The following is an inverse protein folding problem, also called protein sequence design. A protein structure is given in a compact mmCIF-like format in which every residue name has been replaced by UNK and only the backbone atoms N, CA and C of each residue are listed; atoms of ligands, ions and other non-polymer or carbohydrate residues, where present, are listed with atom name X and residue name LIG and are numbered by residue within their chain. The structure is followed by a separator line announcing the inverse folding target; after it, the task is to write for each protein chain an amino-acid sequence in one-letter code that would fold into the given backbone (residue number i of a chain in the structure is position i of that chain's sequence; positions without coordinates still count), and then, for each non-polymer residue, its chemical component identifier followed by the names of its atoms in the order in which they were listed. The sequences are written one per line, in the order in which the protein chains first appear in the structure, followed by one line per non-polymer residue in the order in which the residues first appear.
data_IF_165527441663
#
_entry.id   IF_165527441663
#
_cell.length_a   1.000
_cell.length_b   1.000
_cell.length_c   1.000
_cell.angle_alpha   90.00
_cell.angle_beta   90.00
_cell.angle_gamma   90.00
#
_symmetry.space_group_name_H-M   'P 1'
#
loop_
_entity.id
_entity.type
_entity.pdbx_description
1 polymer ?
#
# COMPACT_ATOMS: atom_id res chain seq x y z
N UNK A 1 15.15 -6.93 4.06
CA UNK A 1 15.77 -8.05 4.60
C UNK A 1 17.12 -8.23 4.42
N UNK A 2 18.04 -8.08 3.08
CA UNK A 2 19.07 -7.88 2.82
C UNK A 2 20.03 -6.34 3.72
N UNK A 3 18.93 -5.36 3.70
CA UNK A 3 19.50 -4.24 4.29
C UNK A 3 19.92 -4.90 6.14
N UNK A 4 18.66 -5.56 6.80
CA UNK A 4 19.06 -5.76 7.96
C UNK A 4 20.35 -7.21 7.92
N UNK A 5 20.59 -7.83 6.94
CA UNK A 5 21.78 -8.75 6.68
C UNK A 5 23.08 -7.46 7.01
N UNK A 6 23.26 -6.77 6.39
CA UNK A 6 24.31 -5.73 6.19
C UNK A 6 24.60 -5.24 7.82
N UNK A 7 23.66 -5.64 8.11
CA UNK A 7 23.88 -4.47 9.70
C UNK A 7 24.21 -5.43 10.83
N UNK A 8 23.64 -6.98 10.32
CA UNK A 8 24.60 -7.79 11.49
C UNK A 8 23.12 -8.15 12.28
N UNK A 9 21.97 -7.71 11.99
CA UNK A 9 20.45 -8.33 12.61
C UNK A 9 19.54 -9.16 12.01
N UNK A 10 20.70 -10.75 12.56
CA UNK A 10 20.18 -11.61 11.63
C UNK A 10 19.00 -12.14 12.15
N UNK A 11 18.78 -12.16 13.27
CA UNK A 11 17.06 -12.86 13.77
C UNK A 11 16.11 -11.97 12.57
N UNK A 12 16.14 -10.73 12.68
CA UNK A 12 15.43 -9.30 12.02
C UNK A 12 15.37 -10.06 10.82
N UNK A 13 16.38 -10.13 10.00
CA UNK A 13 16.34 -10.56 8.44
C UNK A 13 15.25 -11.94 8.45
N UNK A 14 16.04 -12.69 9.22
CA UNK A 14 15.11 -14.38 9.19
C UNK A 14 13.29 -14.14 9.07
N UNK A 15 13.19 -13.40 10.20
CA UNK A 15 12.37 -12.96 10.16
C UNK A 15 11.32 -12.37 9.30
N UNK A 16 11.68 -11.20 8.30
CA UNK A 16 11.10 -10.85 7.33
C UNK A 16 11.10 -11.77 6.32
N UNK A 17 12.02 -12.60 5.64
CA UNK A 17 12.25 -14.15 5.29
C UNK A 17 11.04 -14.75 5.35
N UNK A 18 10.92 -14.99 6.66
CA UNK A 18 9.81 -16.25 7.14
C UNK A 18 8.25 -15.39 7.12
N UNK A 19 8.51 -14.36 7.27
CA UNK A 19 7.11 -13.63 6.64
C UNK A 19 6.64 -13.30 5.42
N UNK A 20 7.35 -12.73 4.08
CA UNK A 20 7.19 -12.83 2.98
C UNK A 20 7.38 -14.32 2.33
N UNK A 21 7.68 -15.36 2.53
CA UNK A 21 7.23 -16.87 2.35
C UNK A 21 5.79 -17.15 2.57
N UNK A 22 5.73 -16.97 4.08
CA UNK A 22 4.06 -17.20 4.60
C UNK A 22 3.28 -16.72 3.58
N UNK A 23 3.59 -15.36 3.16
CA UNK A 23 2.36 -14.58 2.52
C UNK A 23 2.51 -14.79 1.03
N UNK A 24 3.54 -15.77 0.91
CA UNK A 24 3.31 -15.99 -0.70
C UNK A 24 3.82 -14.62 -1.72
N UNK A 25 4.71 -13.60 -1.47
CA UNK A 25 5.22 -12.49 -1.77
C UNK A 25 6.12 -13.21 -2.89
N UNK A 26 5.44 -12.28 -3.88
CA UNK A 26 6.21 -12.17 -5.52
C UNK A 26 7.36 -11.06 -4.93
N UNK A 27 8.39 -11.75 -6.36
CA UNK A 27 8.51 -13.29 -6.76
C UNK A 27 9.09 -14.58 -5.77
N UNK A 28 7.58 -15.08 -5.63
CA UNK A 28 8.28 -16.17 -5.17
C UNK A 28 9.44 -17.03 -4.94
N UNK A 29 9.73 -17.75 -6.35
CA UNK A 29 11.00 -18.76 -6.44
C UNK A 29 12.59 -17.91 -5.96
N UNK A 30 12.54 -16.35 -6.25
CA UNK A 30 13.39 -15.52 -5.89
C UNK A 30 13.57 -15.61 -4.34
N UNK A 31 12.58 -15.08 -4.33
CA UNK A 31 12.30 -15.06 -2.22
C UNK A 31 12.62 -16.48 -1.74
N UNK A 32 12.58 -17.46 -1.62
CA UNK A 32 12.69 -18.93 -1.64
C UNK A 32 14.61 -18.81 -2.08
N UNK A 33 14.86 -18.48 -2.83
CA UNK A 33 16.50 -18.38 -3.42
C UNK A 33 16.96 -17.51 -2.32
N UNK A 34 16.58 -16.45 -1.82
CA UNK A 34 17.36 -15.57 -1.51
C UNK A 34 17.64 -15.66 0.11
N UNK A 35 16.08 -16.59 0.48
CA UNK A 35 16.29 -17.01 2.01
C UNK A 35 17.08 -18.08 2.21
N UNK A 36 17.42 -18.92 1.23
CA UNK A 36 18.50 -20.01 0.83
C UNK A 36 19.67 -19.83 1.00
N UNK A 37 20.01 -18.56 0.27
CA UNK A 37 21.31 -18.08 0.30
C UNK A 37 21.44 -17.21 2.33
N UNK A 38 20.78 -16.63 2.07
CA UNK A 38 20.95 -15.83 3.66
C UNK A 38 21.09 -16.95 5.13
N UNK A 39 20.49 -18.36 4.84
CA UNK A 39 20.99 -19.45 6.09
C UNK A 39 21.91 -19.61 5.74
N UNK A 40 22.58 -20.38 4.14
CA UNK A 40 23.86 -19.92 3.87
C UNK A 40 25.44 -19.23 4.59
N UNK A 41 24.84 -18.27 4.40
CA UNK A 41 25.57 -17.19 5.15
C UNK A 41 25.80 -17.04 6.66
N UNK A 42 24.30 -17.72 7.20
CA UNK A 42 24.37 -17.63 8.43
C UNK A 42 25.42 -18.75 8.82
N UNK A 43 24.97 -19.88 8.22
CA UNK A 43 25.48 -21.35 8.52
C UNK A 43 27.50 -21.37 8.72
N UNK A 44 27.74 -20.69 7.84
CA UNK A 44 29.38 -20.13 7.49
C UNK A 44 29.53 -19.10 8.22
N UNK A 45 29.18 -18.22 9.33
CA UNK A 45 29.32 -17.68 9.73
C UNK A 45 29.69 -18.21 11.33
N UNK A 46 28.62 -19.05 11.33
CA UNK A 46 28.32 -19.96 12.73
C UNK A 46 29.46 -21.12 12.81
N UNK A 47 29.78 -21.37 11.59
CA UNK A 47 31.22 -22.46 11.79
C UNK A 47 32.25 -21.57 11.45
N UNK A 48 32.39 -20.46 11.48
CA UNK A 48 33.83 -19.58 11.63
C UNK A 48 34.07 -18.70 12.67
N UNK A 49 32.56 -18.59 13.84
CA UNK A 49 32.68 -18.04 14.73
C UNK A 49 33.02 -19.37 15.82
N UNK A 50 33.04 -20.53 15.69
CA UNK A 50 33.58 -22.09 16.56
C UNK A 50 35.11 -21.69 16.95
N UNK A 51 35.66 -20.93 16.37
CA UNK A 51 37.19 -20.79 16.33
C UNK A 51 37.64 -19.60 17.45
N UNK A 52 36.90 -18.66 17.68
CA UNK A 52 36.61 -17.83 18.89
C UNK A 52 35.79 -17.54 19.84
N UNK A 53 35.68 -18.56 21.13
CA UNK A 53 35.03 -18.02 22.23
C UNK A 53 35.24 -17.20 23.09
N UNK A 54 35.07 -15.49 22.91
CA UNK A 54 34.67 -14.96 24.20
C UNK A 54 34.03 -14.21 23.80
N UNK A 55 32.61 -13.68 24.68
CA UNK A 55 31.99 -12.23 25.05
C UNK A 55 30.55 -12.62 24.29
N UNK A 56 29.56 -13.16 25.39
CA UNK A 56 27.92 -12.65 24.78
C UNK A 56 28.32 -11.61 25.40
N UNK A 57 28.28 -10.52 24.66
CA UNK A 57 27.68 -8.96 25.14
C UNK A 57 27.51 -8.57 23.65
N UNK A 58 26.80 -8.46 23.08
CA UNK A 58 26.69 -7.66 21.81
C UNK A 58 25.48 -6.68 22.75
N UNK A 59 25.67 -5.88 23.79
CA UNK A 59 25.21 -4.63 23.93
C UNK A 59 24.27 -4.32 22.66
N UNK A 60 22.86 -4.36 22.70
CA UNK A 60 22.00 -3.81 21.70
C UNK A 60 22.34 -2.20 21.67
N UNK A 61 23.29 -2.19 20.57
CA UNK A 61 23.69 -0.57 20.40
C UNK A 61 22.26 0.24 19.97
N UNK A 62 21.78 0.63 20.59
CA UNK A 62 20.58 1.65 20.92
C UNK A 62 20.41 2.88 19.98
N UNK A 63 20.49 2.36 18.53
CA UNK A 63 20.12 3.15 17.59
C UNK A 63 18.60 2.34 17.46
N UNK A 64 17.79 3.25 18.24
CA UNK A 64 16.32 3.06 18.05
C UNK A 64 15.73 3.23 16.62
N UNK A 65 15.74 1.37 16.32
CA UNK A 65 15.34 1.05 15.10
C UNK A 65 14.11 1.29 14.61
N UNK A 66 13.40 2.23 13.99
CA UNK A 66 12.22 2.07 14.06
C UNK A 66 11.70 2.03 12.88
N UNK A 67 10.82 0.42 12.35
CA UNK A 67 10.51 -0.15 11.18
C UNK A 67 9.79 1.32 10.75
N UNK A 68 9.16 1.54 9.45
CA UNK A 68 8.46 2.67 9.61
C UNK A 68 6.79 2.11 8.89
N UNK A 69 7.15 0.85 8.60
CA UNK A 69 5.51 -0.14 8.23
C UNK A 69 5.16 -1.24 9.20
N UNK A 70 5.83 -1.00 10.43
CA UNK A 70 5.34 -1.74 12.00
C UNK A 70 3.97 -1.30 12.15
N UNK A 71 2.98 -1.91 12.88
CA UNK A 71 1.71 -1.57 13.32
C UNK A 71 1.72 -0.31 14.44
N UNK A 72 2.81 -0.55 15.80
CA UNK A 72 3.07 0.47 16.12
C UNK A 72 2.91 1.28 15.84
N UNK A 73 4.42 1.75 14.81
CA UNK A 73 5.31 3.06 14.79
C UNK A 73 4.04 3.70 13.80
N UNK A 74 3.26 3.16 12.61
CA UNK A 74 2.45 3.29 11.75
C UNK A 74 0.87 3.96 12.53
N UNK A 75 0.05 3.70 13.59
CA UNK A 75 -0.34 3.99 14.55
C UNK A 75 -0.11 5.36 15.38
N UNK A 76 1.67 5.54 15.85
CA UNK A 76 1.80 6.25 16.32
C UNK A 76 2.12 7.33 15.60
N UNK A 77 2.46 7.59 14.23
CA UNK A 77 2.55 8.56 13.27
C UNK A 77 0.71 8.30 12.70
N UNK A 78 -0.07 7.79 12.73
CA UNK A 78 -1.11 8.04 12.78
C UNK A 78 -1.63 9.09 13.48
N UNK A 79 -1.62 8.86 14.86
CA UNK A 79 -2.16 9.73 15.97
C UNK A 79 -1.50 11.09 15.94
N UNK A 80 -0.16 11.35 15.83
CA UNK A 80 0.31 12.36 15.48
C UNK A 80 0.43 13.53 14.60
N UNK A 81 -0.20 12.28 13.38
CA UNK A 81 -1.23 13.41 12.52
C UNK A 81 -2.18 13.76 12.12
N UNK A 82 -3.10 13.23 13.37
CA UNK A 82 -4.47 13.03 13.18
C UNK A 82 -5.03 14.36 13.50
N UNK A 83 -4.57 15.48 14.10
CA UNK A 83 -5.08 16.86 14.70
C UNK A 83 -4.60 17.81 13.20
N UNK A 84 -3.85 17.09 12.25
CA UNK A 84 -3.74 17.98 11.28
C UNK A 84 -4.72 17.32 10.03
N UNK A 85 -4.81 16.08 9.54
CA UNK A 85 -6.25 15.29 8.87
C UNK A 85 -7.18 15.58 8.97
N UNK A 86 -7.68 16.37 10.49
CA UNK A 86 -8.95 16.74 10.45
C UNK A 86 -9.09 17.99 9.93
N UNK A 87 -8.06 18.89 9.35
CA UNK A 87 -8.12 20.42 9.09
C UNK A 87 -8.34 20.08 7.77
N UNK A 88 -7.95 18.84 6.97
CA UNK A 88 -7.72 18.60 5.29
C UNK A 88 -9.00 18.57 4.68
N UNK A 89 -9.28 19.43 3.89
CA UNK A 89 -10.57 19.58 3.14
C UNK A 89 -10.57 18.00 2.42
N UNK A 90 -11.87 17.60 1.98
CA UNK A 90 -12.26 16.63 2.09
C UNK A 90 -12.04 15.44 2.69
N UNK A 91 -11.56 15.49 4.54
CA UNK A 91 -11.46 14.33 5.36
C UNK A 91 -12.44 14.32 6.05
N UNK A 92 -13.16 13.28 5.96
CA UNK A 92 -14.18 12.76 6.67
C UNK A 92 -14.37 11.48 7.52
N UNK A 93 -14.55 11.66 8.93
CA UNK A 93 -14.62 10.31 9.51
C UNK A 93 -15.78 10.16 10.43
N UNK A 94 -15.72 8.90 10.50
CA UNK A 94 -17.03 8.51 10.90
C UNK A 94 -16.84 7.37 11.95
N UNK A 95 -17.15 6.90 13.18
CA UNK A 95 -17.56 5.84 14.33
C UNK A 95 -18.00 4.87 13.52
N UNK A 96 -19.01 5.27 12.49
CA UNK A 96 -20.37 4.48 12.27
C UNK A 96 -19.31 2.87 11.32
N UNK A 97 -20.04 1.71 11.31
CA UNK A 97 -19.47 1.15 10.48
C UNK A 97 -20.11 1.10 9.39
N UNK A 98 -19.48 1.06 7.89
CA UNK A 98 -19.90 1.40 6.50
C UNK A 98 -20.91 0.28 6.17
N UNK A 99 -22.21 0.95 5.81
CA UNK A 99 -23.68 0.41 5.31
C UNK A 99 -23.46 -0.63 3.93
N UNK A 100 -22.71 0.63 3.64
CA UNK A 100 -22.86 0.35 1.61
C UNK A 100 -22.15 -1.21 1.61
N UNK A 101 -21.67 -1.56 2.08
CA UNK A 101 -20.46 -2.93 2.28
C UNK A 101 -20.85 -3.94 1.08
N UNK A 102 -22.26 -4.00 0.95
CA UNK A 102 -23.37 -5.18 0.15
C UNK A 102 -22.88 -4.78 -1.29
N UNK A 103 -23.15 -3.07 -1.42
CA UNK A 103 -23.34 -2.73 -2.66
C UNK A 103 -21.98 -2.44 -3.40
N UNK A 104 -20.67 -2.62 -2.54
CA UNK A 104 -19.36 -1.77 -3.36
C UNK A 104 -18.61 -3.56 -3.74
N UNK A 105 -19.30 -4.90 -2.97
CA UNK A 105 -18.77 -5.97 -3.53
C UNK A 105 -19.53 -6.71 -4.49
N UNK A 106 -21.23 -5.93 -4.75
CA UNK A 106 -22.11 -6.92 -5.65
C UNK A 106 -21.63 -6.86 -6.93
N UNK A 107 -22.85 -6.90 -8.02
CA UNK A 107 -22.22 -6.74 -9.70
C UNK A 107 -22.69 -5.33 -9.61
N UNK A 108 -22.57 -5.22 -11.29
CA UNK A 108 -21.96 -4.32 -11.50
C UNK A 108 -23.44 -3.04 -11.79
N UNK A 109 -23.76 -1.47 -11.79
CA UNK A 109 -24.89 -1.08 -11.51
C UNK A 109 -25.31 -0.69 -10.26
N UNK A 110 -24.98 -1.03 -9.11
CA UNK A 110 -25.80 -0.83 -7.32
C UNK A 110 -24.86 0.82 -7.45
N UNK A 111 -26.15 1.61 -6.65
CA UNK A 111 -25.83 2.07 -5.77
C UNK A 111 -25.18 2.33 -4.07
N UNK A 112 -23.94 3.10 -4.07
CA UNK A 112 -23.90 2.91 -2.90
C UNK A 112 -23.88 4.53 -2.15
N UNK A 113 -24.16 5.15 -0.90
CA UNK A 113 -23.91 6.47 -0.18
C UNK A 113 -22.68 5.96 0.56
N UNK A 114 -21.84 6.99 0.40
CA UNK A 114 -20.38 7.52 0.54
C UNK A 114 -20.83 8.87 1.15
N UNK A 115 -20.50 9.07 2.52
CA UNK A 115 -20.89 10.56 3.18
C UNK A 115 -21.60 11.38 2.48
N UNK A 116 -22.74 11.09 2.39
CA UNK A 116 -24.32 11.79 1.74
C UNK A 116 -23.85 12.16 0.21
N UNK A 117 -23.47 11.06 -0.45
CA UNK A 117 -23.31 11.66 -1.89
C UNK A 117 -23.58 9.98 -2.28
N UNK A 118 -24.37 9.85 -3.35
CA UNK A 118 -24.74 8.75 -3.92
C UNK A 118 -23.43 8.63 -5.18
N UNK A 119 -23.21 7.28 -5.43
CA UNK A 119 -22.13 6.67 -6.30
C UNK A 119 -22.71 5.34 -6.78
N UNK A 120 -22.73 5.42 -8.20
CA UNK A 120 -23.42 4.29 -8.93
C UNK A 120 -22.23 3.27 -9.61
N UNK A 121 -21.91 2.08 -8.68
CA UNK A 121 -20.82 1.55 -9.17
C UNK A 121 -20.94 1.01 -10.47
N UNK A 122 -19.65 1.12 -11.60
CA UNK A 122 -19.96 0.27 -12.93
C UNK A 122 -18.85 -1.19 -12.84
N UNK A 123 -17.96 -1.43 -12.08
CA UNK A 123 -17.35 -2.55 -11.92
C UNK A 123 -15.76 -2.27 -11.07
N UNK A 124 -15.33 -3.40 -10.47
CA UNK A 124 -14.00 -3.54 -10.46
C UNK A 124 -13.06 -2.89 -11.41
N UNK A 125 -12.27 -2.24 -11.61
CA UNK A 125 -10.87 -1.80 -12.02
C UNK A 125 -9.73 -2.15 -11.42
N UNK A 126 -9.89 -2.52 -10.01
CA UNK A 126 -8.59 -3.52 -10.04
C UNK A 126 -8.69 -3.49 -8.66
N UNK A 127 -7.98 -5.05 -8.31
CA UNK A 127 -7.82 -5.88 -6.61
C UNK A 127 -6.36 -5.82 -6.29
N UNK A 128 -5.93 -5.73 -5.13
CA UNK A 128 -4.98 -5.58 -4.64
C UNK A 128 -4.94 -6.33 -3.70
N UNK A 129 -3.45 -6.15 -2.46
CA UNK A 129 -3.88 -6.72 -1.10
C UNK A 129 -3.93 -6.19 -0.20
N UNK A 130 -3.93 -4.73 -0.31
CA UNK A 130 -4.41 -3.84 0.93
C UNK A 130 -5.89 -3.38 0.48
N UNK A 131 -5.99 -3.46 -0.76
CA UNK A 131 -7.34 -2.44 -1.46
C UNK A 131 -8.14 -2.69 -2.76
N UNK A 132 -9.40 -2.17 -3.08
CA UNK A 132 -10.36 -2.69 -4.00
C UNK A 132 -10.43 -1.64 -4.86
N UNK A 133 -10.47 -1.26 -5.70
CA UNK A 133 -10.76 -0.11 -6.45
C UNK A 133 -11.86 -0.41 -7.39
N UNK A 134 -13.06 0.42 -7.56
CA UNK A 134 -14.14 0.68 -8.59
C UNK A 134 -14.12 1.76 -9.27
N UNK A 135 -14.77 1.35 -10.42
CA UNK A 135 -15.24 2.79 -11.04
C UNK A 135 -16.30 3.35 -10.86
N UNK A 136 -16.64 4.65 -10.89
CA UNK A 136 -17.88 4.99 -10.06
C UNK A 136 -18.33 6.39 -10.60
N UNK A 137 -19.68 6.60 -10.99
CA UNK A 137 -20.04 7.81 -11.42
C UNK A 137 -20.81 8.07 -9.97
N UNK A 138 -20.37 9.41 -9.90
CA UNK A 138 -21.20 10.96 -8.48
C UNK A 138 -22.14 10.76 -9.31
N UNK A 139 -23.37 10.77 -8.06
CA UNK A 139 -24.49 11.16 -7.95
C UNK A 139 -24.99 10.66 -9.71
N UNK A 140 -24.82 9.55 -10.34
CA UNK A 140 -25.63 8.68 -11.32
C UNK A 140 -25.12 9.79 -12.46
N UNK A 141 -24.44 10.74 -12.59
CA UNK A 141 -23.88 11.72 -13.47
C UNK A 141 -22.15 10.81 -14.77
N UNK A 142 -22.70 10.59 -15.55
CA UNK A 142 -21.43 9.77 -16.20
C UNK A 142 -20.39 10.26 -16.62
N UNK A 143 -20.68 12.52 -16.80
CA UNK A 143 -19.29 13.04 -16.72
C UNK A 143 -18.94 13.10 -15.42
N UNK A 144 -19.39 12.55 -14.34
CA UNK A 144 -18.39 12.42 -13.08
C UNK A 144 -18.20 11.08 -12.68
N UNK A 145 -16.66 11.24 -12.96
CA UNK A 145 -15.96 9.63 -12.97
C UNK A 145 -15.35 9.61 -12.21
N UNK A 146 -15.13 8.54 -11.08
CA UNK A 146 -14.16 8.50 -10.12
C UNK A 146 -13.59 7.07 -9.78
N UNK A 147 -12.64 7.23 -9.32
CA UNK A 147 -12.17 5.99 -8.74
C UNK A 147 -12.00 5.80 -7.01
N UNK A 148 -12.78 4.84 -6.31
CA UNK A 148 -13.02 4.23 -5.38
C UNK A 148 -12.07 4.20 -4.55
N UNK A 149 -11.56 4.11 -4.01
CA UNK A 149 -10.21 2.87 -3.34
C UNK A 149 -10.60 2.70 -2.15
N UNK A 150 -10.94 1.37 -1.77
CA UNK A 150 -11.97 0.62 -0.57
C UNK A 150 -10.42 0.17 0.20
N UNK A 151 -10.17 0.04 1.09
CA UNK A 151 -9.36 -0.33 1.91
C UNK A 151 -9.73 -1.01 3.52
N UNK A 152 -8.91 -2.37 3.80
CA UNK A 152 -9.32 -2.96 5.44
C UNK A 152 -8.16 -3.31 5.38
N UNK A 153 -7.49 -2.86 6.79
CA UNK A 153 -8.08 -2.32 7.90
C UNK A 153 -8.37 -0.29 7.02
N UNK A 154 -8.89 0.31 8.09
CA UNK A 154 -8.40 1.65 7.95
C UNK A 154 -7.36 2.47 7.37
N UNK A 155 -7.18 3.01 6.30
CA UNK A 155 -5.69 3.71 6.06
C UNK A 155 -5.80 5.00 5.93
N UNK A 156 -6.06 6.13 6.88
CA UNK A 156 -5.95 7.31 6.65
C UNK A 156 -4.83 7.67 6.25
N UNK A 157 -3.30 7.34 6.44
CA UNK A 157 -1.94 7.72 6.30
C UNK A 157 -1.95 8.11 4.56
N UNK A 158 -2.90 7.54 3.76
CA UNK A 158 -2.53 7.66 2.14
C UNK A 158 -3.16 8.65 1.65
N UNK A 159 -4.39 9.32 2.52
CA UNK A 159 -4.38 10.75 2.64
C UNK A 159 -4.34 11.91 2.43
N UNK A 160 -3.33 11.60 3.84
CA UNK A 160 -2.32 12.67 4.36
C UNK A 160 -1.50 13.13 3.34
N UNK A 161 -0.99 11.63 2.70
CA UNK A 161 -0.10 11.90 1.68
C UNK A 161 -0.34 12.45 0.61
N UNK A 162 -1.27 12.38 0.26
CA UNK A 162 -1.85 13.06 -1.15
C UNK A 162 -1.67 14.57 -0.88
N UNK A 163 -2.56 15.12 0.34
CA UNK A 163 -1.94 16.76 1.10
C UNK A 163 -0.61 16.67 1.31
N UNK A 164 0.06 15.76 1.22
CA UNK A 164 1.99 16.51 1.05
C UNK A 164 2.25 16.47 -0.04
N UNK A 165 1.86 15.70 -1.09
CA UNK A 165 2.14 16.28 -2.25
C UNK A 165 1.77 17.47 -2.87
N UNK A 166 0.35 17.78 -2.64
CA UNK A 166 -0.22 19.00 -2.78
C UNK A 166 0.80 20.38 -2.50
N UNK A 167 1.16 20.24 -1.14
CA UNK A 167 1.66 20.81 -0.58
C UNK A 167 3.79 21.20 -1.10
N UNK A 168 3.77 20.23 -1.49
CA UNK A 168 5.47 19.95 -1.54
C UNK A 168 5.65 20.22 -3.08
N UNK A 169 4.93 19.93 -4.08
CA UNK A 169 5.07 19.43 -5.69
C UNK A 169 4.64 20.84 -5.99
N UNK A 170 5.22 21.44 -7.03
CA UNK A 170 5.14 22.24 -7.95
C UNK A 170 3.75 22.06 -8.76
N UNK A 171 2.91 23.21 -8.69
CA UNK A 171 2.10 23.53 -9.53
C UNK A 171 1.77 22.36 -10.64
N UNK A 172 2.89 23.12 -12.03
CA UNK A 172 3.33 22.35 -13.14
C UNK A 172 3.53 21.02 -13.37
N UNK A 173 3.66 20.55 -12.23
CA UNK A 173 4.15 19.11 -11.97
C UNK A 173 3.17 18.25 -10.89
N UNK A 174 1.74 19.06 -10.71
CA UNK A 174 0.95 18.41 -10.09
C UNK A 174 -0.11 17.05 -10.19
N UNK A 175 -0.13 17.41 -11.98
CA UNK A 175 -0.92 16.66 -12.75
C UNK A 175 -0.36 15.26 -12.94
N UNK A 176 0.64 15.04 -12.59
CA UNK A 176 1.57 13.96 -12.89
C UNK A 176 1.53 12.32 -11.99
N UNK A 177 1.27 13.19 -10.75
CA UNK A 177 0.64 12.44 -9.27
C UNK A 177 -1.16 12.21 -9.26
N UNK A 178 -0.93 11.40 -8.82
CA UNK A 178 -2.57 11.25 -8.22
C UNK A 178 -3.15 12.07 -7.57
N UNK A 179 -4.20 12.16 -7.50
CA UNK A 179 -5.24 13.40 -6.71
C UNK A 179 -5.77 12.44 -5.95
N UNK A 180 -6.73 12.28 -4.63
CA UNK A 180 -7.61 11.99 -3.68
C UNK A 180 -8.42 13.29 -3.91
N UNK A 181 -9.59 13.15 -4.13
CA UNK A 181 -10.64 14.48 -3.89
C UNK A 181 -11.03 14.32 -2.16
N UNK A 182 -11.55 13.40 -1.94
CA UNK A 182 -11.34 12.96 -0.73
C UNK A 182 -11.64 11.73 0.01
N UNK A 183 -11.84 11.46 1.60
CA UNK A 183 -11.33 10.34 1.90
C UNK A 183 -12.87 10.58 2.88
N UNK A 184 -13.44 8.99 3.20
CA UNK A 184 -14.36 8.54 4.09
C UNK A 184 -13.90 7.52 5.17
N UNK A 185 -12.96 7.64 6.30
CA UNK A 185 -12.77 6.51 6.95
C UNK A 185 -13.91 6.72 7.93
N UNK A 186 -14.32 5.58 7.73
CA UNK A 186 -15.24 4.80 8.57
C UNK A 186 -14.51 3.42 10.08
N UNK A 187 -15.37 2.88 10.53
CA UNK A 187 -14.87 2.10 11.62
C UNK A 187 -13.93 0.54 11.24
N UNK A 188 -14.74 0.29 10.46
CA UNK A 188 -13.77 -0.98 9.62
C UNK A 188 -13.42 -0.68 8.00
N UNK A 189 -13.24 0.37 7.47
CA UNK A 189 -13.45 1.05 6.35
C UNK A 189 -12.48 2.18 6.04
N UNK A 190 -11.88 2.68 5.16
CA UNK A 190 -12.00 4.05 4.46
C UNK A 190 -11.50 3.91 2.78
N UNK A 191 -12.44 4.75 2.50
CA UNK A 191 -12.50 4.82 1.11
C UNK A 191 -12.24 6.58 0.49
N UNK A 192 -11.30 6.21 -0.62
CA UNK A 192 -10.64 7.23 -1.08
C UNK A 192 -11.38 7.63 -2.48
N UNK A 193 -12.15 8.94 -2.58
CA UNK A 193 -12.12 9.36 -4.01
C UNK A 193 -11.06 9.70 -4.58
N UNK A 194 -11.08 9.27 -5.74
CA UNK A 194 -9.90 9.91 -7.02
C UNK A 194 -10.13 10.11 -8.12
N UNK A 195 -9.41 10.45 -8.77
CA UNK A 195 -10.05 10.87 -10.32
C UNK A 195 -9.27 9.31 -10.75
N UNK A 196 -10.55 8.91 -12.40
CA UNK A 196 -10.23 7.82 -12.47
C UNK A 196 -9.20 8.05 -13.51
N UNK A 197 -8.51 7.16 -13.89
CA UNK A 197 -7.27 7.10 -15.38
C UNK A 197 -8.11 6.06 -16.13
N UNK A 198 -8.75 6.24 -17.11
CA UNK A 198 -9.20 5.36 -18.43
C UNK A 198 -8.43 4.82 -19.11
N UNK A 199 -6.90 4.98 -19.04
CA UNK A 199 -5.90 4.23 -20.14
C UNK A 199 -5.71 3.32 -19.24
N UNK A 200 -5.91 2.67 -17.92
CA UNK A 200 -5.26 1.41 -17.16
C UNK A 200 -3.84 1.72 -16.92
N UNK A 201 -3.16 0.80 -16.06
CA UNK A 201 -1.71 1.09 -15.73
C UNK A 201 -0.69 0.69 -17.08
N UNK A 202 0.46 1.00 -16.28
CA UNK A 202 1.81 0.68 -17.23
C UNK A 202 1.68 -0.93 -17.57
N UNK A 203 1.35 -1.78 -16.16
CA UNK A 203 1.01 -3.31 -16.35
C UNK A 203 0.34 -3.42 -17.21
N UNK A 204 -0.99 -3.07 -17.56
CA UNK A 204 -1.79 -3.65 -18.84
C UNK A 204 -1.37 -3.44 -20.25
N UNK A 205 -0.72 -2.06 -20.26
CA UNK A 205 -0.30 -1.78 -21.45
C UNK A 205 0.66 -2.75 -22.18
N UNK A 206 2.02 -2.64 -21.41
CA UNK A 206 2.99 -4.37 -21.14
C UNK A 206 2.60 -5.33 -21.85
N UNK A 207 0.88 -5.79 -20.93
CA UNK A 207 0.22 -7.27 -20.97
C UNK A 207 -0.35 -7.16 -22.55
N UNK A 208 -0.27 -5.95 -23.00
CA UNK A 208 -1.28 -6.10 -24.58
C UNK A 208 -0.27 -5.99 -25.36
N UNK A 209 0.68 -5.89 -25.14
CA UNK A 209 2.05 -6.37 -26.51
C UNK A 209 1.99 -7.88 -26.02
N UNK A 210 2.47 -8.28 -25.22
CA UNK A 210 2.62 -9.55 -24.83
C UNK A 210 1.27 -10.90 -25.34
N UNK A 211 0.94 -9.98 -25.12
CA UNK A 211 -0.76 -11.24 -25.98
C UNK A 211 -0.57 -11.12 -27.05
N UNK A 212 0.05 -10.10 -27.96
CA UNK A 212 0.27 -9.95 -29.00
C UNK A 212 1.76 -10.66 -29.96
N UNK A 213 2.21 -11.12 -28.93
CA UNK A 213 3.51 -11.97 -29.28
C UNK A 213 4.56 -10.65 -29.80
N UNK A 214 4.50 -9.32 -29.26
CA UNK A 214 5.01 -8.46 -29.25
C UNK A 214 5.89 -7.90 -28.18
N UNK A 215 7.46 -7.19 -27.87
CA UNK A 215 7.57 -6.33 -27.53
C UNK A 215 7.26 -5.57 -27.42
N UNK A 216 7.36 -4.71 -25.68
CA UNK A 216 7.12 -3.02 -26.30
C UNK A 216 8.58 -2.84 -26.37
N UNK A 217 8.95 -2.33 -27.99
CA UNK A 217 9.80 -0.94 -28.16
C UNK A 217 10.36 -0.23 -27.12
N UNK A 218 11.11 -0.56 -26.95
CA UNK A 218 12.41 0.89 -25.96
C UNK A 218 12.65 2.04 -27.03
N UNK A 219 11.68 3.24 -26.91
CA UNK A 219 12.30 4.55 -27.88
C UNK A 219 13.39 5.12 -26.76
N UNK A 220 14.27 5.45 -27.46
CA UNK A 220 15.34 6.24 -26.26
C UNK A 220 15.32 7.50 -27.20
#
# INVERSE_FOLDING_TARGET
AIFLEVKGLWRRANLVYQTGLSRKAQPFDRLKEAHSLFLQRISKRTKASSLHKVGDDATDLDTSFVNPWEKSTVNDLIQKIKPQLVKYHGYHASNKVFSGKANLLSSRNKITEIGGRKYQILGCAGKGGFAQVFKAYIDCNPDQVVALKVQTPPFPWEFHMYRQLDCRIQENQRSSFGLAQRVHVYSDYSILVCDYQSHGTLHDAINSFSVVGKFMEEVL
#
